data_IF_723435894511
#
_entry.id   IF_723435894511
#
_cell.length_a   1.000
_cell.length_b   1.000
_cell.length_c   1.000
_cell.angle_alpha   90.00
_cell.angle_beta   90.00
_cell.angle_gamma   90.00
#
_symmetry.space_group_name_H-M   'P 1'
#
loop_
_entity.id
_entity.type
_entity.pdbx_description
1 polymer ?
#
# COMPACT_ATOMS: atom_id res chain seq x y z
N UNK A 1 13.86 11.17 -27.29
CA UNK A 1 14.17 10.51 -25.90
C UNK A 1 15.65 9.70 -26.36
N UNK A 2 16.55 9.90 -25.32
CA UNK A 2 17.52 9.28 -25.71
C UNK A 2 17.66 7.93 -25.10
N UNK A 3 18.43 7.17 -26.50
CA UNK A 3 18.63 5.58 -26.20
C UNK A 3 19.77 5.05 -25.27
N UNK A 4 19.27 3.91 -24.56
CA UNK A 4 20.06 3.65 -23.39
C UNK A 4 21.69 3.31 -23.81
N UNK A 5 21.50 2.81 -24.91
CA UNK A 5 22.98 3.03 -25.52
C UNK A 5 24.04 4.58 -25.30
N UNK A 6 23.09 5.93 -25.79
CA UNK A 6 23.49 7.08 -25.53
C UNK A 6 23.94 7.53 -24.10
N UNK A 7 23.32 6.93 -22.81
CA UNK A 7 23.36 7.36 -21.67
C UNK A 7 24.35 6.57 -21.06
N UNK A 8 24.47 5.48 -21.52
CA UNK A 8 25.87 4.34 -20.88
C UNK A 8 27.03 4.93 -21.59
N UNK A 9 26.68 5.67 -23.08
CA UNK A 9 28.28 6.50 -23.93
C UNK A 9 28.86 7.35 -22.74
N UNK A 10 27.53 8.42 -22.39
CA UNK A 10 27.75 9.53 -21.55
C UNK A 10 28.36 9.30 -20.14
N UNK A 11 28.13 8.37 -19.88
CA UNK A 11 29.15 8.01 -18.50
C UNK A 11 29.65 7.41 -18.50
N UNK A 12 30.71 6.56 -19.72
CA UNK A 12 31.76 5.84 -19.92
C UNK A 12 32.65 7.54 -20.44
N UNK A 13 32.17 8.18 -20.99
CA UNK A 13 32.53 9.79 -21.58
C UNK A 13 32.97 10.66 -20.55
N UNK A 14 32.82 10.43 -18.86
CA UNK A 14 32.38 11.18 -17.80
C UNK A 14 31.35 12.15 -18.14
N UNK A 15 30.55 12.55 -18.98
CA UNK A 15 29.79 13.47 -19.40
C UNK A 15 28.56 13.43 -18.25
N UNK A 16 28.33 12.53 -17.52
CA UNK A 16 27.32 11.59 -16.76
C UNK A 16 27.71 11.31 -15.59
N UNK A 17 27.38 11.72 -14.16
CA UNK A 17 27.79 10.68 -13.26
C UNK A 17 27.05 9.62 -13.57
N UNK A 18 27.51 8.35 -12.75
CA UNK A 18 26.91 6.87 -12.67
C UNK A 18 25.29 7.12 -12.02
N UNK A 19 24.87 8.13 -10.76
CA UNK A 19 23.84 8.27 -10.16
C UNK A 19 22.89 8.86 -10.95
N UNK A 20 23.53 9.96 -11.78
CA UNK A 20 22.26 10.64 -12.59
C UNK A 20 21.99 10.17 -13.65
N UNK A 21 22.60 8.84 -14.16
CA UNK A 21 22.58 8.17 -15.45
C UNK A 21 21.59 6.65 -14.66
N UNK A 22 21.88 6.56 -13.36
CA UNK A 22 20.96 5.57 -12.85
C UNK A 22 19.69 6.56 -12.67
N UNK A 23 19.05 7.40 -12.44
CA UNK A 23 17.89 8.27 -12.24
C UNK A 23 17.07 8.72 -13.93
N UNK A 24 18.04 8.58 -14.88
CA UNK A 24 17.53 8.62 -15.78
C UNK A 24 16.92 7.23 -16.65
N UNK A 25 17.89 6.33 -16.50
CA UNK A 25 17.35 4.86 -16.51
C UNK A 25 16.20 3.97 -15.87
N UNK A 26 16.12 4.73 -14.64
CA UNK A 26 15.26 4.34 -13.80
C UNK A 26 13.45 4.43 -14.53
N UNK A 27 13.29 5.79 -15.52
CA UNK A 27 12.32 6.25 -16.13
C UNK A 27 11.91 5.20 -17.59
N UNK A 28 12.87 4.34 -17.95
CA UNK A 28 12.30 3.76 -19.16
C UNK A 28 12.33 2.61 -19.06
N UNK A 29 11.95 1.70 -17.72
CA UNK A 29 11.22 0.37 -17.72
C UNK A 29 10.04 -0.28 -18.14
N UNK A 30 9.66 0.19 -19.11
CA UNK A 30 7.74 -0.10 -19.09
C UNK A 30 8.02 -1.08 -20.40
N UNK A 31 7.32 -2.67 -20.04
CA UNK A 31 7.12 -3.57 -20.76
C UNK A 31 5.71 -3.59 -21.34
N UNK A 32 5.21 -4.05 -22.83
CA UNK A 32 4.14 -4.44 -22.87
C UNK A 32 3.68 -5.65 -23.05
N UNK A 33 2.66 -5.81 -22.78
CA UNK A 33 1.83 -6.80 -22.79
C UNK A 33 0.81 -6.96 -23.56
N UNK A 34 0.43 -7.62 -24.49
CA UNK A 34 -0.49 -7.57 -26.21
C UNK A 34 -0.37 -6.07 -26.12
N UNK A 35 -1.75 -5.70 -26.56
CA UNK A 35 -2.55 -4.17 -26.83
C UNK A 35 -3.17 -3.55 -25.55
N UNK A 36 -3.35 -4.63 -24.23
CA UNK A 36 -4.08 -3.69 -23.20
C UNK A 36 -3.19 -3.06 -22.10
N UNK A 37 -1.99 -3.93 -21.87
CA UNK A 37 -1.45 -3.54 -20.70
C UNK A 37 -0.36 -2.99 -20.98
N UNK A 38 0.45 -2.02 -20.48
CA UNK A 38 2.24 -1.41 -20.14
C UNK A 38 2.43 -1.47 -18.79
N UNK A 39 3.43 -2.23 -18.00
CA UNK A 39 3.88 -2.55 -17.16
C UNK A 39 5.01 -1.78 -16.45
N UNK A 40 4.97 -0.90 -15.36
CA UNK A 40 6.30 -0.24 -15.16
C UNK A 40 7.18 -2.01 -14.31
N UNK A 41 8.13 -2.31 -15.04
CA UNK A 41 8.89 -3.11 -14.80
C UNK A 41 10.23 -2.72 -13.52
N UNK A 42 10.27 -1.42 -13.70
CA UNK A 42 11.06 -0.43 -12.64
C UNK A 42 10.46 0.00 -11.46
N UNK A 43 9.39 -0.19 -11.50
CA UNK A 43 8.85 0.65 -10.54
C UNK A 43 9.31 0.58 -8.87
N UNK A 44 9.80 -0.80 -8.58
CA UNK A 44 10.18 -1.25 -7.50
C UNK A 44 11.92 -0.53 -7.11
N UNK A 45 12.26 -0.34 -8.35
CA UNK A 45 13.97 -0.01 -8.29
C UNK A 45 14.02 1.71 -8.47
N UNK A 46 13.06 2.24 -8.87
CA UNK A 46 12.79 3.60 -8.77
C UNK A 46 12.11 4.14 -7.52
N UNK A 47 11.03 3.95 -6.72
CA UNK A 47 10.25 4.71 -6.20
C UNK A 47 10.24 3.56 -4.61
N UNK A 48 10.41 2.27 -4.43
CA UNK A 48 10.61 1.62 -3.29
C UNK A 48 9.24 0.84 -3.17
N UNK A 49 8.61 1.02 -4.15
CA UNK A 49 7.03 0.39 -4.50
C UNK A 49 7.08 -0.85 -5.03
N UNK A 50 6.42 -2.33 -4.85
CA UNK A 50 6.10 -3.34 -5.92
C UNK A 50 5.36 -2.92 -6.74
N UNK A 51 4.96 -3.64 -7.89
CA UNK A 51 3.99 -3.24 -8.71
C UNK A 51 2.53 -3.95 -8.34
N UNK A 52 1.53 -3.06 -8.31
CA UNK A 52 -0.01 -4.06 -7.80
C UNK A 52 -0.36 -3.56 -8.78
N UNK A 53 -1.24 -4.86 -9.11
CA UNK A 53 -2.60 -5.44 -10.14
C UNK A 53 -3.53 -5.10 -9.94
N UNK A 54 -4.24 -4.39 -9.73
CA UNK A 54 -5.57 -4.08 -9.66
C UNK A 54 -6.57 -5.03 -10.50
N UNK A 55 -7.56 -6.11 -9.84
CA UNK A 55 -8.05 -6.59 -10.57
C UNK A 55 -9.29 -6.59 -11.10
N UNK A 56 -9.92 -5.16 -10.04
CA UNK A 56 -11.02 -4.99 -10.59
C UNK A 56 -11.40 -4.28 -11.73
N UNK A 57 -12.33 -4.40 -12.29
CA UNK A 57 -12.27 -4.37 -14.44
C UNK A 57 -11.50 -4.70 -15.28
N UNK A 58 -10.52 -5.77 -14.63
CA UNK A 58 -10.19 -6.70 -15.49
C UNK A 58 -10.61 -8.00 -15.90
N UNK A 59 -10.32 -8.64 -16.66
CA UNK A 59 -10.82 -10.24 -17.15
C UNK A 59 -9.71 -11.29 -16.26
N UNK A 60 -9.94 -12.44 -15.80
CA UNK A 60 -9.01 -12.72 -15.15
C UNK A 60 -7.79 -13.45 -15.94
N UNK A 61 -8.27 -13.75 -16.94
CA UNK A 61 -7.12 -13.93 -18.33
C UNK A 61 -5.99 -13.26 -18.34
N UNK A 62 -6.82 -11.33 -18.59
CA UNK A 62 -5.72 -10.28 -18.89
C UNK A 62 -4.56 -9.87 -17.23
N UNK A 63 -5.50 -10.43 -16.07
CA UNK A 63 -4.46 -10.42 -14.83
C UNK A 63 -4.06 -11.26 -14.75
N UNK A 64 -3.71 -12.72 -15.19
CA UNK A 64 -2.84 -13.50 -15.08
C UNK A 64 -1.44 -13.17 -16.72
N UNK A 65 -1.97 -12.51 -17.51
CA UNK A 65 -1.14 -12.42 -18.42
C UNK A 65 -0.38 -11.09 -17.71
N UNK A 66 -0.97 -10.30 -17.38
CA UNK A 66 0.01 -9.21 -16.53
C UNK A 66 1.42 -9.76 -15.71
N UNK A 67 0.52 -11.05 -14.91
CA UNK A 67 1.31 -11.02 -13.96
C UNK A 67 2.34 -12.21 -14.44
N UNK A 68 2.04 -13.16 -15.39
CA UNK A 68 3.40 -13.56 -16.17
C UNK A 68 4.69 -12.09 -16.70
N UNK A 69 3.95 -11.02 -17.01
CA UNK A 69 5.01 -9.92 -17.56
C UNK A 69 5.84 -9.38 -16.65
N UNK A 70 5.86 -10.08 -15.14
CA UNK A 70 6.18 -9.27 -14.00
C UNK A 70 7.47 -10.03 -13.69
N UNK A 71 8.33 -9.14 -13.07
CA UNK A 71 9.32 -9.93 -11.78
C UNK A 71 9.40 -9.30 -10.86
N UNK A 72 9.76 -10.08 -9.95
CA UNK A 72 9.46 -10.16 -8.15
C UNK A 72 8.42 -10.20 -7.91
N UNK A 73 8.66 -9.82 -6.68
CA UNK A 73 6.45 -10.06 -5.79
C UNK A 73 6.15 -9.81 -6.59
N UNK A 74 4.79 -9.83 -6.53
CA UNK A 74 3.73 -9.20 -7.17
C UNK A 74 2.48 -9.35 -6.09
N UNK A 75 1.94 -8.39 -6.04
CA UNK A 75 0.23 -8.59 -5.44
C UNK A 75 -1.04 -7.91 -6.23
N UNK A 76 -1.53 -8.87 -6.59
CA UNK A 76 -2.98 -8.63 -7.30
C UNK A 76 -4.09 -7.73 -5.88
N UNK A 77 -5.04 -6.56 -6.10
CA UNK A 77 -5.46 -6.07 -5.25
C UNK A 77 -7.29 -6.50 -5.93
N UNK A 78 -8.23 -6.39 -5.01
CA UNK A 78 -9.88 -6.21 -5.52
C UNK A 78 -9.72 -7.36 -6.21
N UNK A 79 -9.42 -9.04 -6.03
CA UNK A 79 -9.39 -10.47 -6.57
C UNK A 79 -10.82 -10.66 -6.15
N UNK A 80 -11.51 -11.12 -7.45
CA UNK A 80 -12.30 -12.06 -7.56
C UNK A 80 -12.62 -13.19 -7.36
N UNK A 81 -13.76 -14.18 -7.43
CA UNK A 81 -13.42 -15.91 -6.54
C UNK A 81 -12.57 -16.48 -8.39
N UNK A 82 -13.13 -15.65 -9.53
CA UNK A 82 -13.04 -16.08 -10.68
C UNK A 82 -11.14 -16.10 -10.66
N UNK A 83 -10.65 -14.73 -10.82
CA UNK A 83 -9.31 -14.06 -10.28
C UNK A 83 -8.63 -15.17 -9.60
N UNK A 84 -8.89 -15.46 -8.54
CA UNK A 84 -8.04 -16.04 -7.50
C UNK A 84 -7.74 -17.57 -7.62
N UNK A 85 -9.22 -18.41 -8.77
CA UNK A 85 -9.11 -19.18 -9.45
C UNK A 85 -8.27 -19.79 -10.88
N UNK A 86 -8.20 -18.62 -11.24
CA UNK A 86 -7.56 -18.74 -12.49
C UNK A 86 -5.55 -18.22 -12.20
N UNK A 87 -5.58 -17.45 -11.20
CA UNK A 87 -4.36 -17.14 -10.78
C UNK A 87 -3.81 -18.00 -10.11
N UNK A 88 -4.52 -19.47 -9.21
CA UNK A 88 -3.99 -20.34 -9.11
C UNK A 88 -3.84 -21.95 -9.35
N UNK A 89 -4.49 -21.64 -10.55
CA UNK A 89 -3.96 -22.65 -12.21
C UNK A 89 -2.88 -22.47 -11.81
N UNK A 90 -2.38 -21.00 -12.61
CA UNK A 90 -1.40 -20.26 -13.31
C UNK A 90 -0.42 -20.59 -12.46
N UNK A 91 0.11 -19.84 -11.50
CA UNK A 91 0.93 -20.14 -10.79
C UNK A 91 1.09 -20.52 -9.25
N UNK A 92 2.22 -21.21 -9.32
CA UNK A 92 2.58 -21.64 -7.94
C UNK A 92 2.28 -20.61 -6.72
N UNK A 93 2.47 -20.88 -5.26
CA UNK A 93 2.26 -20.26 -4.53
C UNK A 93 1.45 -18.71 -4.34
N UNK A 94 0.17 -19.15 -4.51
CA UNK A 94 -0.17 -18.00 -4.75
C UNK A 94 -1.16 -17.73 -3.31
N UNK A 95 -0.68 -16.74 -2.30
CA UNK A 95 -0.90 -16.71 -0.72
C UNK A 95 -2.16 -15.30 -1.06
N UNK A 96 -3.35 -15.93 -0.21
CA UNK A 96 -4.54 -14.99 -0.74
C UNK A 96 -5.51 -14.33 0.63
N UNK A 97 -5.53 -13.42 0.84
CA UNK A 97 -5.91 -12.84 2.17
C UNK A 97 -7.19 -12.96 1.77
N UNK A 98 -8.52 -13.20 2.09
CA UNK A 98 -9.68 -13.24 2.10
C UNK A 98 -10.05 -11.52 2.48
N UNK A 99 -9.57 -11.33 3.60
CA UNK A 99 -10.10 -10.21 4.14
C UNK A 99 -9.98 -9.01 3.41
N UNK A 100 -8.29 -9.00 3.09
CA UNK A 100 -7.90 -7.72 1.93
C UNK A 100 -8.42 -8.02 0.28
N UNK A 101 -9.12 -9.47 0.23
CA UNK A 101 -9.12 -10.14 -1.57
C UNK A 101 -8.23 -9.50 -2.30
N UNK A 102 -7.28 -9.97 -1.54
CA UNK A 102 -5.56 -9.45 -2.20
C UNK A 102 -4.96 -10.99 -2.61
N UNK A 103 -4.18 -11.00 -3.72
CA UNK A 103 -3.53 -12.40 -3.56
C UNK A 103 -2.26 -12.18 -4.12
N UNK A 104 -1.21 -12.43 -2.95
CA UNK A 104 0.29 -12.27 -3.27
C UNK A 104 1.02 -13.65 -3.97
N UNK A 105 1.99 -13.33 -4.59
CA UNK A 105 3.04 -14.29 -5.18
C UNK A 105 4.44 -14.42 -5.36
N UNK A 106 4.92 -14.62 -3.63
CA UNK A 106 6.13 -13.95 -3.45
C UNK A 106 6.87 -15.17 -4.09
N UNK A 107 8.41 -14.66 -4.97
CA UNK A 107 9.17 -14.97 -5.77
C UNK A 107 10.38 -14.89 -4.85
N UNK A 108 10.96 -13.82 -3.99
CA UNK A 108 11.68 -13.92 -2.98
C UNK A 108 11.25 -13.31 -1.21
N UNK A 109 12.19 -13.76 -0.62
CA UNK A 109 12.20 -13.13 0.75
C UNK A 109 12.43 -11.73 0.93
N UNK A 110 12.11 -11.23 1.58
CA UNK A 110 12.04 -9.64 2.03
C UNK A 110 12.48 -9.44 3.61
N UNK A 111 13.39 -8.85 3.34
CA UNK A 111 13.81 -7.84 4.84
C UNK A 111 13.21 -7.25 5.74
N UNK A 112 12.65 -7.71 7.39
CA UNK A 112 11.69 -6.50 7.37
C UNK A 112 12.48 -6.07 8.41
N UNK A 113 12.09 -4.30 8.01
CA UNK A 113 12.71 -3.34 8.49
C UNK A 113 11.60 -2.07 8.74
N UNK A 114 11.65 -1.55 9.72
CA UNK A 114 10.58 -0.30 10.00
C UNK A 114 9.30 -1.62 10.75
N UNK A 115 8.50 -0.56 11.24
CA UNK A 115 7.53 -1.22 12.24
C UNK A 115 5.84 -0.59 11.83
N UNK A 116 5.13 -0.76 10.89
CA UNK A 116 3.56 -0.04 10.89
C UNK A 116 2.38 -0.02 11.50
N UNK A 117 1.69 0.27 12.37
CA UNK A 117 0.27 0.17 13.18
C UNK A 117 -0.28 0.33 12.35
N UNK A 118 -1.81 -0.55 12.29
CA UNK A 118 -2.81 -0.29 11.78
C UNK A 118 -4.06 -0.56 11.95
N UNK A 119 -4.82 0.72 12.13
CA UNK A 119 -6.12 0.61 13.31
C UNK A 119 -7.70 0.56 12.09
N UNK A 120 -8.59 -0.19 12.86
CA UNK A 120 -9.50 0.09 12.44
C UNK A 120 -10.63 1.01 13.49
N UNK A 121 -11.56 1.85 13.06
CA UNK A 121 -12.58 1.96 13.82
C UNK A 121 -13.78 0.97 14.05
N UNK A 122 -14.47 0.33 12.70
CA UNK A 122 -15.28 -0.81 13.12
C UNK A 122 -14.55 -2.23 12.37
N UNK A 123 -15.23 -3.26 12.58
CA UNK A 123 -14.89 -4.48 11.81
C UNK A 123 -14.70 -4.45 10.34
N UNK A 124 -16.06 -3.44 9.88
CA UNK A 124 -16.02 -3.05 8.39
C UNK A 124 -14.93 -2.73 7.55
N UNK A 125 -14.23 -1.87 8.25
CA UNK A 125 -13.07 -1.92 7.86
C UNK A 125 -11.99 -2.33 7.42
N UNK A 126 -12.01 -3.61 8.47
CA UNK A 126 -11.09 -4.64 8.18
C UNK A 126 -10.32 -5.26 6.54
N UNK A 127 -11.36 -4.88 5.58
CA UNK A 127 -10.65 -4.99 4.41
C UNK A 127 -10.09 -4.05 3.71
N UNK A 128 -9.74 -3.01 4.02
CA UNK A 128 -9.04 -1.86 3.72
C UNK A 128 -7.98 -1.98 4.43
N UNK A 129 -7.95 -2.17 5.80
CA UNK A 129 -7.18 -2.10 6.63
C UNK A 129 -6.39 -3.28 6.44
N UNK A 130 -6.34 -4.62 6.08
CA UNK A 130 -5.81 -5.48 5.44
C UNK A 130 -4.95 -5.95 4.25
N UNK A 131 -5.57 -4.85 2.99
CA UNK A 131 -5.00 -4.27 2.14
C UNK A 131 -3.73 -3.75 2.14
N UNK A 132 -3.93 -2.72 3.39
CA UNK A 132 -2.95 -1.77 3.41
C UNK A 132 -1.51 -2.63 4.73
N UNK A 133 -2.26 -3.58 5.18
CA UNK A 133 -1.36 -4.67 5.78
C UNK A 133 -0.45 -5.22 4.68
N UNK A 134 -1.15 -6.18 4.10
CA UNK A 134 -0.79 -7.19 2.85
C UNK A 134 0.50 -6.11 2.24
N UNK A 135 0.41 -4.90 1.33
CA UNK A 135 1.22 -4.17 1.05
C UNK A 135 2.66 -3.65 1.98
N UNK A 136 2.10 -3.76 2.96
CA UNK A 136 3.65 -3.04 3.92
C UNK A 136 4.35 -4.07 4.16
N UNK A 137 3.72 -5.33 4.75
CA UNK A 137 4.39 -6.57 4.72
C UNK A 137 5.00 -6.82 3.68
N UNK A 138 4.63 -7.16 2.37
CA UNK A 138 5.16 -7.45 1.18
C UNK A 138 6.41 -6.08 0.77
N UNK A 139 5.86 -4.83 1.04
CA UNK A 139 7.12 -4.16 0.74
C UNK A 139 8.45 -3.67 2.28
N UNK A 140 8.14 -4.76 2.64
CA UNK A 140 9.32 -5.48 4.06
C UNK A 140 9.07 -4.71 5.71
N UNK A 141 8.00 -4.50 5.91
CA UNK A 141 7.48 -4.22 7.06
C UNK A 141 7.03 -5.08 7.79
N UNK A 142 7.62 -4.75 9.10
CA UNK A 142 6.88 -5.43 10.18
C UNK A 142 5.13 -4.62 10.27
N UNK A 143 3.98 -4.99 10.86
CA UNK A 143 2.89 -4.88 10.67
C UNK A 143 1.94 -4.98 12.25
N UNK A 144 1.61 -3.95 13.19
CA UNK A 144 1.13 -4.02 14.16
C UNK A 144 -0.66 -3.85 13.91
N UNK A 145 -1.71 -4.52 14.28
CA UNK A 145 -2.67 -3.99 14.39
C UNK A 145 -3.90 -4.11 15.56
N UNK A 146 -4.91 -3.14 15.18
CA UNK A 146 -5.48 -3.41 16.20
C UNK A 146 -6.88 -2.59 15.66
N UNK A 147 -8.31 -3.96 15.87
CA UNK A 147 -9.15 -3.61 14.93
C UNK A 147 -10.25 -3.07 15.89
N UNK A 148 -11.44 -2.69 15.16
CA UNK A 148 -12.76 -2.29 15.89
C UNK A 148 -12.62 -1.55 17.48
N UNK A 149 -11.56 -0.30 17.12
CA UNK A 149 -11.24 0.73 18.34
C UNK A 149 -12.30 1.72 17.78
N UNK A 150 -13.41 1.87 17.34
CA UNK A 150 -13.80 3.11 16.85
C UNK A 150 -14.40 3.60 18.12
N UNK A 151 -14.49 5.67 17.68
CA UNK A 151 -15.19 5.98 18.73
C UNK A 151 -16.23 5.77 19.70
N UNK A 152 -17.43 5.19 19.22
CA UNK A 152 -18.36 4.73 19.93
C UNK A 152 -17.93 4.34 21.18
N UNK A 153 -16.70 3.41 20.94
CA UNK A 153 -15.91 3.04 22.28
C UNK A 153 -14.31 3.54 22.57
N UNK A 154 -14.31 4.55 22.53
CA UNK A 154 -12.79 4.97 22.35
C UNK A 154 -11.78 4.71 23.26
N UNK A 155 -12.32 4.45 24.56
CA UNK A 155 -11.44 3.49 25.22
C UNK A 155 -11.01 2.19 25.33
N UNK A 156 -11.33 1.73 24.17
CA UNK A 156 -10.85 0.50 23.25
C UNK A 156 -9.69 0.68 22.15
N UNK A 157 -9.22 2.02 22.35
CA UNK A 157 -8.06 2.59 21.62
C UNK A 157 -6.69 2.58 22.31
N UNK A 158 -6.77 2.85 23.45
CA UNK A 158 -5.84 3.77 24.38
C UNK A 158 -4.77 2.20 24.96
N UNK A 159 -5.19 0.80 24.96
CA UNK A 159 -4.48 -0.28 25.04
C UNK A 159 -3.59 -0.74 24.17
N UNK A 160 -4.10 -0.55 22.99
CA UNK A 160 -3.53 -0.86 21.65
C UNK A 160 -2.52 0.35 21.07
N UNK A 161 -2.72 1.30 21.26
CA UNK A 161 -1.98 2.72 20.81
C UNK A 161 -1.07 2.46 21.66
N UNK A 162 -1.03 2.40 23.38
CA UNK A 162 -0.13 2.34 24.05
C UNK A 162 1.33 1.02 23.72
N UNK A 163 0.73 -0.16 23.61
CA UNK A 163 1.48 -1.39 22.84
C UNK A 163 2.58 -0.41 21.54
N UNK A 164 1.55 -0.07 20.37
CA UNK A 164 2.40 0.32 19.91
C UNK A 164 3.50 0.91 19.66
N UNK A 165 3.09 2.12 20.62
CA UNK A 165 4.26 3.15 21.26
C UNK A 165 5.33 2.33 21.62
N UNK A 166 4.98 1.72 22.62
CA UNK A 166 5.90 1.01 23.35
C UNK A 166 6.70 -0.27 22.32
N UNK A 167 6.49 -0.71 21.24
CA UNK A 167 6.91 -1.48 20.09
C UNK A 167 7.80 -0.48 19.29
N UNK A 168 7.43 0.85 19.47
CA UNK A 168 8.56 1.32 18.26
C UNK A 168 7.65 1.74 16.94
N UNK A 169 6.45 1.61 17.22
CA UNK A 169 5.73 1.90 15.44
C UNK A 169 6.39 3.16 14.88
N UNK A 170 6.79 3.11 13.52
CA UNK A 170 7.06 4.14 13.00
C UNK A 170 6.04 5.24 12.45
N UNK A 171 4.78 4.84 12.25
CA UNK A 171 3.97 5.05 11.33
C UNK A 171 2.75 4.56 11.32
N UNK A 172 1.37 5.22 11.74
CA UNK A 172 0.03 4.42 11.93
C UNK A 172 -0.42 4.96 10.84
N UNK A 173 -0.98 3.73 10.51
CA UNK A 173 -2.37 3.79 8.96
C UNK A 173 -3.36 3.56 10.22
N UNK A 174 -4.79 4.83 9.91
CA UNK A 174 -5.76 4.54 10.76
C UNK A 174 -6.90 4.49 9.38
N UNK A 175 -7.62 3.55 9.87
CA UNK A 175 -9.10 3.39 8.47
C UNK A 175 -10.28 3.69 8.58
N UNK A 176 -11.28 4.24 8.86
CA UNK A 176 -12.35 4.38 9.51
C UNK A 176 -13.72 4.95 8.41
N UNK A 177 -14.89 4.54 8.47
CA UNK A 177 -15.68 4.82 7.80
C UNK A 177 -16.56 6.00 8.55
N UNK A 178 -17.78 6.25 7.78
CA UNK A 178 -19.24 7.35 8.45
C UNK A 178 -18.36 8.46 8.79
N UNK A 179 -18.42 8.96 9.94
CA UNK A 179 -18.26 10.43 10.19
C UNK A 179 -15.94 10.15 10.02
N UNK A 180 -15.44 9.44 10.09
CA UNK A 180 -14.40 9.21 9.96
C UNK A 180 -13.20 10.13 11.02
N UNK A 181 -13.38 9.92 12.46
CA UNK A 181 -13.03 10.95 13.49
C UNK A 181 -11.86 10.34 14.02
N UNK A 182 -11.69 8.81 14.01
CA UNK A 182 -10.67 7.88 14.59
C UNK A 182 -9.24 8.71 13.93
N UNK A 183 -8.87 8.92 12.88
CA UNK A 183 -7.62 9.22 12.14
C UNK A 183 -7.35 10.43 13.14
N UNK A 184 -7.84 11.84 13.63
CA UNK A 184 -7.99 13.06 13.74
C UNK A 184 -7.63 13.04 15.32
N UNK A 185 -8.08 11.73 16.25
CA UNK A 185 -8.07 11.57 17.51
C UNK A 185 -6.49 10.70 17.18
N UNK A 186 -5.98 9.76 16.87
CA UNK A 186 -4.98 9.11 16.83
C UNK A 186 -3.83 10.21 16.95
N UNK A 187 -4.07 11.34 15.53
CA UNK A 187 -2.83 11.93 15.40
C UNK A 187 -2.84 13.25 16.23
N UNK A 188 -3.33 13.66 17.05
CA UNK A 188 -3.31 14.07 18.34
C UNK A 188 -2.96 13.43 19.65
N UNK A 189 -2.57 11.97 19.73
CA UNK A 189 -2.35 11.35 20.62
C UNK A 189 -0.60 10.62 20.26
N UNK A 190 -0.40 10.80 19.32
CA UNK A 190 1.02 10.68 18.81
C UNK A 190 2.18 11.52 18.17
N UNK A 191 3.03 11.17 18.37
CA UNK A 191 4.23 12.27 18.00
C UNK A 191 5.13 11.63 16.30
N UNK A 192 4.50 10.50 15.86
CA UNK A 192 5.01 9.62 15.27
C UNK A 192 3.41 10.22 13.38
N UNK A 193 4.04 9.80 12.34
CA UNK A 193 3.55 10.59 11.11
C UNK A 193 1.93 9.50 11.52
N UNK A 194 0.58 10.10 10.81
CA UNK A 194 -0.86 9.33 10.79
C UNK A 194 -0.95 9.29 9.44
N UNK A 195 -1.77 8.58 9.07
CA UNK A 195 -2.41 8.07 7.15
C UNK A 195 -3.95 7.87 7.98
N UNK A 196 -4.34 8.36 7.52
CA UNK A 196 -5.85 8.59 7.76
C UNK A 196 -6.58 8.07 6.15
N UNK A 197 -7.36 6.85 6.26
CA UNK A 197 -7.89 5.91 4.68
C UNK A 197 -9.92 5.96 5.11
N UNK A 198 -10.10 7.16 4.56
CA UNK A 198 -11.27 7.27 4.50
C UNK A 198 -12.01 5.75 3.99
N UNK A 199 -13.24 5.56 4.14
CA UNK A 199 -13.49 4.04 3.43
C UNK A 199 -15.13 4.44 3.40
N UNK A 200 -15.56 3.43 2.37
CA UNK A 200 -17.23 3.41 1.34
C UNK A 200 -18.19 2.67 2.72
N UNK A 201 -17.62 2.19 3.38
CA UNK A 201 -18.52 1.00 4.37
C UNK A 201 -19.64 1.66 4.85
N UNK A 202 -19.81 2.80 4.97
CA UNK A 202 -20.66 3.52 5.38
C UNK A 202 -22.02 3.85 5.10
N UNK A 203 -23.25 4.35 6.04
CA UNK A 203 -24.51 4.34 5.33
C UNK A 203 -24.73 5.97 5.21
N UNK A 204 -25.98 5.96 5.26
CA UNK A 204 -26.62 7.81 5.10
C UNK A 204 -26.58 8.83 4.32
N UNK A 205 -26.04 9.94 5.16
CA UNK A 205 -25.30 11.34 4.67
C UNK A 205 -24.04 11.14 4.67
N UNK A 206 -23.18 11.62 2.70
CA UNK A 206 -22.01 11.36 2.88
C UNK A 206 -21.67 9.67 3.03
N UNK A 207 -22.61 8.65 2.91
CA UNK A 207 -21.99 7.20 3.38
C UNK A 207 -21.15 6.89 2.53
N UNK A 208 -20.64 6.75 1.41
CA UNK A 208 -19.78 6.57 0.31
C UNK A 208 -18.94 7.06 0.25
N UNK A 209 -18.20 6.99 2.00
CA UNK A 209 -16.90 8.30 2.46
C UNK A 209 -16.54 9.17 2.24
N UNK A 210 -17.66 9.96 1.73
CA UNK A 210 -17.43 11.66 1.40
C UNK A 210 -17.26 12.06 2.85
N UNK A 211 -18.21 11.82 3.58
CA UNK A 211 -18.36 12.44 5.26
C UNK A 211 -16.77 12.31 5.83
N UNK A 212 -16.21 10.93 5.63
CA UNK A 212 -14.49 10.63 6.48
C UNK A 212 -14.01 11.46 5.71
N UNK A 213 -14.13 11.45 4.12
CA UNK A 213 -13.00 11.80 3.42
C UNK A 213 -12.41 14.04 3.82
N UNK A 214 -14.03 14.21 3.42
CA UNK A 214 -14.28 15.65 4.09
C UNK A 214 -13.58 15.87 5.72
N UNK A 215 -14.16 15.09 6.45
CA UNK A 215 -13.78 15.14 8.02
C UNK A 215 -12.19 14.67 7.90
N UNK A 216 -11.75 14.07 7.47
CA UNK A 216 -10.48 13.97 7.70
C UNK A 216 -9.41 14.80 6.87
N UNK A 217 -9.74 15.41 6.12
CA UNK A 217 -9.08 17.02 5.14
C UNK A 217 -8.86 17.99 6.08
N UNK A 218 -10.09 18.05 6.70
CA UNK A 218 -10.67 19.29 7.51
C UNK A 218 -10.21 19.50 8.96
N UNK A 219 -9.67 18.53 9.16
CA UNK A 219 -8.89 18.27 10.50
C UNK A 219 -8.06 19.02 10.35
N UNK A 220 -8.17 19.79 12.20
CA UNK A 220 -6.68 20.58 12.78
C UNK A 220 -5.39 19.67 12.88
N UNK A 221 -6.07 18.20 13.49
CA UNK A 221 -4.72 17.27 13.45
C UNK A 221 -3.62 16.88 12.42
N UNK A 222 -2.43 17.23 12.53
CA UNK A 222 -1.52 16.55 11.91
C UNK A 222 -1.68 15.29 11.00
N UNK A 223 -2.66 15.48 9.93
CA UNK A 223 -2.47 13.55 9.46
C UNK A 223 -2.58 13.89 7.79
N UNK A 224 -2.11 12.57 7.26
CA UNK A 224 -1.68 12.65 5.38
C UNK A 224 -3.00 11.87 5.01
N UNK A 225 -4.15 11.98 4.12
CA UNK A 225 -5.18 11.45 4.07
C UNK A 225 -5.02 10.94 2.22
N UNK A 226 -5.75 9.45 2.33
CA UNK A 226 -5.81 9.17 0.85
C UNK A 226 -6.70 8.67 0.33
N UNK A 227 -6.78 8.73 -0.79
CA UNK A 227 -8.27 8.44 -1.17
C UNK A 227 -9.34 7.14 -0.71
N UNK A 228 -10.37 7.24 -1.01
CA UNK A 228 -11.00 6.21 -0.30
C UNK A 228 -11.08 4.85 -0.80
N UNK A 229 -10.98 3.84 0.40
CA UNK A 229 -11.09 2.47 0.04
C UNK A 229 -9.40 2.08 -0.46
N UNK A 230 -8.55 3.20 -0.41
CA UNK A 230 -6.77 3.22 -0.92
C UNK A 230 -6.14 2.44 0.11
N UNK A 231 -6.21 1.33 0.52
CA UNK A 231 -5.57 0.59 1.24
C UNK A 231 -4.15 0.60 0.74
N UNK A 232 -4.38 0.32 -0.50
CA UNK A 232 -2.83 -0.08 -1.25
C UNK A 232 -1.71 0.93 -1.05
N UNK A 233 -2.24 2.66 -0.82
CA UNK A 233 -1.40 3.27 -1.32
C UNK A 233 -1.23 3.94 0.22
N UNK A 234 -2.12 3.50 1.26
CA UNK A 234 -1.74 3.70 2.64
C UNK A 234 -0.84 3.17 3.13
N UNK A 235 -0.71 1.60 2.74
CA UNK A 235 0.38 0.46 3.03
C UNK A 235 1.84 0.61 2.53
N UNK A 236 1.72 1.15 1.38
CA UNK A 236 2.75 1.90 0.35
C UNK A 236 3.40 2.77 0.89
N UNK A 237 2.87 3.97 1.14
CA UNK A 237 3.17 5.44 1.80
C UNK A 237 3.84 4.98 3.54
N UNK A 238 3.27 4.02 4.43
CA UNK A 238 3.04 4.17 5.32
C UNK A 238 4.92 2.94 5.20
N UNK A 239 4.85 2.00 4.59
CA UNK A 239 6.33 1.07 4.13
C UNK A 239 7.26 2.13 4.04
N UNK A 240 6.87 3.23 3.31
CA UNK A 240 8.26 4.02 2.48
C UNK A 240 8.82 4.60 3.79
N UNK A 241 7.76 5.07 5.04
CA UNK A 241 8.09 6.22 5.82
C UNK A 241 8.73 5.41 7.21
N UNK A 242 8.18 4.34 7.62
CA UNK A 242 8.90 3.17 8.39
C UNK A 242 10.27 2.07 7.96
N UNK A 243 10.21 2.21 6.88
CA UNK A 243 11.93 1.68 6.08
C UNK A 243 12.82 2.75 6.26
N UNK A 244 12.89 4.23 6.30
CA UNK A 244 13.68 5.38 5.92
C UNK A 244 13.89 5.51 7.66
N UNK A 245 12.64 5.13 8.48
CA UNK A 245 13.47 5.24 10.48
C UNK A 245 14.15 4.26 10.59
N UNK A 246 14.00 3.15 9.61
CA UNK A 246 14.98 2.35 10.38
C UNK A 246 16.65 2.04 9.43
N UNK A 247 16.92 3.29 8.89
CA UNK A 247 18.68 3.24 8.17
C UNK A 247 19.29 4.44 8.77
N UNK A 248 18.15 4.62 10.41
CA UNK A 248 19.59 5.39 11.46
C UNK A 248 20.01 5.14 12.06
#
# INVERSE_FOLDING_TARGET
MEDFKSILKKVRSGRLEVKEAERMLRIEGVKRIGKFARIDVGREKRIGIPEVVLAEGKSPEQVVRIVEGMEGNILVSRVGGEHLKTLRKRFRNVDYNKSAKTAAIVKSKVERKGVVGVITAGTSDIGVAEEATVVAEMMGCKVKKAYDVGVAGIHRLFAPLREMLEEGVDVIVVVAGREGTLPSIVAGMVDIPVIGVPVSSGYGFGGKGEAALKSMLQSCSFLTVVNIDNGVGAGACAALIARRSDEG
#
